data_IF_464761493856
#
_entry.id   IF_464761493856
#
_cell.length_a   1.000
_cell.length_b   1.000
_cell.length_c   1.000
_cell.angle_alpha   90.00
_cell.angle_beta   90.00
_cell.angle_gamma   90.00
#
_symmetry.space_group_name_H-M   'P 1'
#
loop_
_entity.id
_entity.type
_entity.pdbx_description
1 polymer ?
#
# COMPACT_ATOMS: atom_id res chain seq x y z
N UNK A 1 24.61 -37.66 13.03
CA UNK A 1 23.70 -36.48 11.95
C UNK A 1 22.65 -36.77 12.28
N UNK A 2 21.79 -35.76 13.59
CA UNK A 2 20.91 -35.58 13.77
C UNK A 2 19.96 -34.56 13.02
N UNK A 3 18.91 -34.81 11.90
CA UNK A 3 18.09 -34.51 11.23
C UNK A 3 17.65 -32.76 11.24
N UNK A 4 18.33 -32.09 10.22
CA UNK A 4 18.61 -30.80 9.69
C UNK A 4 17.06 -31.04 9.18
N UNK A 5 16.19 -31.73 9.19
CA UNK A 5 14.71 -32.48 8.60
C UNK A 5 13.44 -31.22 9.12
N UNK A 6 13.97 -31.14 10.77
CA UNK A 6 12.91 -30.70 11.62
C UNK A 6 13.08 -29.23 11.90
N UNK A 7 13.52 -28.50 11.24
CA UNK A 7 12.97 -27.12 11.46
C UNK A 7 12.37 -26.50 10.01
N UNK A 8 11.80 -27.71 9.14
CA UNK A 8 10.73 -26.96 7.79
C UNK A 8 9.94 -27.99 7.92
N UNK A 9 8.99 -26.80 8.36
CA UNK A 9 7.18 -26.91 8.25
C UNK A 9 6.62 -28.10 7.33
N UNK A 10 5.72 -28.67 7.13
CA UNK A 10 5.00 -29.89 6.71
C UNK A 10 4.90 -29.03 5.46
N UNK A 11 4.86 -28.09 4.99
CA UNK A 11 4.50 -27.29 3.79
C UNK A 11 5.97 -27.21 2.70
N UNK A 12 7.19 -27.45 3.34
CA UNK A 12 8.22 -27.24 2.28
C UNK A 12 8.59 -28.12 1.46
N UNK A 13 8.50 -29.67 2.28
CA UNK A 13 8.01 -30.48 1.64
C UNK A 13 7.52 -30.77 0.39
N UNK A 14 6.28 -30.50 0.29
CA UNK A 14 5.24 -30.65 -0.24
C UNK A 14 5.80 -29.58 -2.08
N UNK A 15 6.48 -28.30 -1.37
CA UNK A 15 6.96 -28.02 -2.18
C UNK A 15 7.96 -28.43 -3.01
N UNK A 16 8.92 -28.22 -2.56
CA UNK A 16 10.24 -29.28 -3.36
C UNK A 16 9.85 -30.23 -4.01
N UNK A 17 9.08 -31.48 -4.05
CA UNK A 17 8.36 -32.36 -4.78
C UNK A 17 7.75 -32.06 -5.44
N UNK A 18 7.01 -31.12 -5.73
CA UNK A 18 5.86 -30.61 -7.07
C UNK A 18 5.96 -29.86 -7.97
N UNK A 19 7.31 -28.96 -7.31
CA UNK A 19 8.72 -28.09 -8.31
C UNK A 19 9.52 -29.02 -9.56
N UNK A 20 9.92 -29.97 -8.45
CA UNK A 20 11.00 -30.59 -9.07
C UNK A 20 10.01 -32.02 -10.15
N UNK A 21 9.02 -32.66 -9.72
CA UNK A 21 7.81 -33.07 -10.40
C UNK A 21 7.67 -32.32 -11.81
N UNK A 22 7.11 -30.98 -11.97
CA UNK A 22 6.88 -30.38 -12.70
C UNK A 22 7.87 -30.08 -13.74
N UNK A 23 8.80 -29.45 -13.03
CA UNK A 23 10.62 -29.81 -13.74
C UNK A 23 10.48 -30.90 -15.04
N UNK A 24 10.65 -31.80 -14.45
CA UNK A 24 10.95 -32.96 -15.11
C UNK A 24 9.71 -33.70 -15.42
N UNK A 25 9.05 -32.40 -15.91
CA UNK A 25 7.31 -33.38 -16.45
C UNK A 25 6.86 -34.59 -16.12
N UNK A 26 7.26 -35.43 -15.03
CA UNK A 26 6.70 -36.08 -14.35
C UNK A 26 5.33 -36.06 -13.55
N UNK A 27 4.00 -36.47 -14.28
CA UNK A 27 2.86 -36.81 -13.39
C UNK A 27 2.73 -37.46 -12.30
N UNK A 28 1.77 -37.37 -11.42
CA UNK A 28 1.82 -37.35 -9.75
C UNK A 28 1.98 -38.90 -9.69
N UNK A 29 1.12 -40.00 -10.80
CA UNK A 29 1.17 -40.81 -10.78
C UNK A 29 2.44 -41.62 -10.96
N UNK A 30 3.47 -41.36 -11.78
CA UNK A 30 4.99 -41.64 -12.05
C UNK A 30 5.24 -41.68 -11.10
N UNK A 31 5.67 -40.49 -10.35
CA UNK A 31 6.40 -40.05 -9.02
C UNK A 31 5.77 -40.92 -7.63
N UNK A 32 4.55 -40.98 -7.48
CA UNK A 32 4.14 -41.56 -6.79
C UNK A 32 4.59 -43.77 -7.01
N UNK A 33 4.66 -44.38 -7.94
CA UNK A 33 4.78 -45.05 -8.25
C UNK A 33 5.67 -46.01 -7.47
N UNK A 34 5.39 -47.15 -6.44
CA UNK A 34 6.05 -47.76 -6.00
C UNK A 34 6.58 -47.21 -4.49
N UNK A 35 5.92 -45.90 -4.49
CA UNK A 35 6.53 -45.56 -3.27
C UNK A 35 5.32 -45.15 -2.93
N UNK A 36 3.98 -44.36 -2.67
CA UNK A 36 3.39 -43.94 -2.73
C UNK A 36 1.95 -43.79 -3.20
N UNK A 37 0.38 -43.79 -2.86
CA UNK A 37 -0.74 -43.51 -3.36
C UNK A 37 -0.52 -42.10 -3.85
N UNK A 38 -1.09 -41.88 -4.92
CA UNK A 38 -1.15 -41.06 -6.17
C UNK A 38 -2.08 -39.80 -4.83
N UNK A 39 -2.66 -39.95 -4.40
CA UNK A 39 -4.21 -39.13 -3.70
C UNK A 39 -2.65 -37.98 -2.36
N UNK A 40 -1.74 -39.57 -1.68
CA UNK A 40 -1.23 -38.91 -0.83
C UNK A 40 -0.41 -38.10 -1.00
N UNK A 41 0.69 -38.55 -2.37
CA UNK A 41 1.43 -37.39 -2.83
C UNK A 41 0.90 -36.19 -2.76
N UNK A 42 -0.39 -35.77 -3.60
CA UNK A 42 -1.28 -35.22 -4.04
C UNK A 42 -1.51 -33.89 -2.78
N UNK A 43 -1.63 -34.50 -1.71
CA UNK A 43 -1.90 -34.28 -0.03
C UNK A 43 -0.22 -33.60 0.49
N UNK A 44 0.62 -34.34 0.13
CA UNK A 44 2.34 -33.70 0.42
C UNK A 44 2.22 -32.70 -0.70
N UNK A 45 2.42 -32.74 -1.66
CA UNK A 45 2.33 -31.71 -2.81
C UNK A 45 1.65 -30.36 -1.87
N UNK A 46 0.31 -30.57 -1.48
CA UNK A 46 -0.48 -29.56 -1.27
C UNK A 46 0.07 -29.15 0.24
N UNK A 47 0.47 -29.69 0.90
CA UNK A 47 1.24 -29.40 2.38
C UNK A 47 0.16 -29.72 3.22
N UNK A 48 -0.99 -30.36 3.29
CA UNK A 48 -1.86 -31.38 4.07
C UNK A 48 -1.36 -31.95 5.23
N UNK A 49 -0.08 -33.06 4.64
CA UNK A 49 0.50 -33.67 5.12
C UNK A 49 1.72 -33.89 4.56
N UNK A 50 2.88 -33.91 6.15
CA UNK A 50 4.05 -34.22 6.05
C UNK A 50 4.17 -35.57 5.58
N UNK A 51 5.26 -36.00 4.86
CA UNK A 51 5.82 -37.41 4.54
C UNK A 51 6.68 -37.27 5.75
N UNK A 52 6.80 -38.82 5.57
CA UNK A 52 8.19 -39.45 6.78
C UNK A 52 9.35 -39.27 6.28
N UNK A 53 10.28 -39.04 7.07
CA UNK A 53 11.37 -38.99 6.43
C UNK A 53 12.09 -40.12 5.55
N UNK A 54 12.07 -41.27 4.94
CA UNK A 54 12.01 -42.20 4.43
C UNK A 54 11.22 -42.03 3.49
N UNK A 55 10.30 -42.02 3.36
CA UNK A 55 8.91 -41.28 2.37
C UNK A 55 9.56 -40.15 1.49
N UNK A 56 9.78 -38.88 1.84
CA UNK A 56 10.59 -38.35 1.62
C UNK A 56 11.97 -38.58 0.86
N UNK A 57 12.76 -39.46 1.02
CA UNK A 57 14.14 -39.84 0.85
C UNK A 57 13.58 -40.21 -0.27
N UNK A 58 12.98 -41.06 -1.04
CA UNK A 58 12.44 -42.20 -1.86
C UNK A 58 12.14 -40.65 -2.87
N UNK A 59 10.92 -39.71 -2.37
CA UNK A 59 10.15 -39.25 -3.73
C UNK A 59 11.55 -38.35 -3.50
N UNK A 60 12.18 -37.80 -3.05
CA UNK A 60 13.11 -36.71 -3.56
C UNK A 60 14.34 -37.69 -4.03
N UNK A 61 14.65 -38.13 -4.40
CA UNK A 61 16.13 -39.54 -5.14
C UNK A 61 14.93 -39.73 -6.61
N UNK A 62 13.75 -40.38 -6.39
CA UNK A 62 13.08 -40.00 -7.71
C UNK A 62 13.09 -39.14 -8.49
N UNK A 63 12.82 -37.61 -7.57
CA UNK A 63 12.80 -36.29 -8.79
C UNK A 63 14.06 -36.00 -8.78
N UNK A 64 15.46 -36.40 -8.48
CA UNK A 64 16.94 -36.18 -8.42
C UNK A 64 16.81 -34.55 -7.45
N UNK A 65 16.12 -34.29 -6.68
CA UNK A 65 16.20 -33.57 -5.78
C UNK A 65 17.40 -33.39 -5.12
N UNK A 66 18.30 -32.81 -5.14
CA UNK A 66 19.82 -32.49 -4.27
C UNK A 66 18.71 -31.61 -3.13
N UNK A 67 18.86 -32.40 -1.47
CA UNK A 67 18.53 -31.96 -0.60
C UNK A 67 19.53 -30.77 0.21
N UNK A 68 19.63 -29.78 -0.14
CA UNK A 68 20.40 -28.67 0.07
C UNK A 68 20.14 -28.41 1.46
N UNK A 69 20.80 -27.44 2.58
CA UNK A 69 20.81 -27.12 3.85
C UNK A 69 19.78 -25.37 3.04
N UNK A 70 18.61 -25.66 2.53
CA UNK A 70 18.25 -24.23 2.67
C UNK A 70 17.04 -23.24 3.55
N UNK A 71 18.17 -22.77 4.24
CA UNK A 71 17.72 -22.26 5.48
C UNK A 71 16.82 -20.67 3.94
N UNK A 72 15.84 -20.64 4.42
CA UNK A 72 15.16 -19.27 3.55
C UNK A 72 16.15 -17.74 3.55
N UNK A 73 17.34 -17.65 3.65
CA UNK A 73 18.09 -16.76 3.54
C UNK A 73 18.18 -15.98 2.68
N UNK A 74 17.44 -15.92 1.49
CA UNK A 74 17.00 -14.91 0.27
C UNK A 74 16.02 -14.04 0.53
N UNK A 75 14.77 -14.42 1.41
CA UNK A 75 13.97 -13.57 2.13
C UNK A 75 14.65 -12.24 3.19
N UNK A 76 15.18 -13.00 3.81
CA UNK A 76 16.39 -12.25 4.81
C UNK A 76 17.71 -11.22 4.20
N UNK A 77 18.15 -11.59 2.80
CA UNK A 77 18.91 -10.83 1.87
C UNK A 77 18.57 -9.93 1.10
N UNK A 78 17.14 -10.53 0.06
CA UNK A 78 16.93 -9.74 -0.78
C UNK A 78 16.14 -8.53 -0.30
N UNK A 79 15.48 -8.81 0.78
CA UNK A 79 14.15 -7.93 1.22
C UNK A 79 15.21 -7.23 2.60
N UNK A 80 15.79 -7.30 3.37
CA UNK A 80 16.24 -7.39 4.41
C UNK A 80 16.77 -5.79 4.54
N UNK A 81 17.29 -5.21 3.10
CA UNK A 81 17.93 -4.05 2.87
C UNK A 81 16.72 -3.27 3.10
N UNK A 82 15.84 -3.52 1.84
CA UNK A 82 14.41 -2.70 1.79
C UNK A 82 13.50 -2.64 2.81
N UNK A 83 13.44 -3.49 3.93
CA UNK A 83 12.54 -3.69 5.17
C UNK A 83 13.30 -2.72 6.10
N UNK A 84 14.31 -2.41 6.12
CA UNK A 84 15.11 -1.65 7.20
C UNK A 84 15.90 -0.24 6.68
N UNK A 85 16.20 -0.76 5.45
CA UNK A 85 16.73 0.40 4.84
C UNK A 85 16.17 1.93 3.95
N UNK A 86 15.05 0.85 2.99
CA UNK A 86 13.90 1.26 2.64
C UNK A 86 15.06 2.08 0.68
N UNK A 87 16.24 0.95 0.88
CA UNK A 87 16.91 1.34 -0.15
C UNK A 87 16.64 -0.20 -0.94
N UNK A 88 15.74 0.84 -2.34
CA UNK A 88 15.29 0.07 -3.43
C UNK A 88 15.76 -0.69 -4.51
N UNK A 89 17.34 -0.02 -4.41
CA UNK A 89 18.18 -0.29 -6.12
C UNK A 89 19.08 -2.02 -5.12
N UNK A 90 19.04 -2.26 -3.99
CA UNK A 90 19.00 -3.44 -3.81
C UNK A 90 18.69 -4.77 -3.43
N UNK A 91 17.40 -4.53 -3.69
CA UNK A 91 16.46 -5.49 -3.93
C UNK A 91 16.80 -6.67 -4.40
N UNK A 92 17.47 -8.11 -4.34
CA UNK A 92 17.45 -8.98 -5.36
C UNK A 92 18.31 -9.26 -6.15
N UNK A 93 19.34 -8.12 -5.97
CA UNK A 93 20.84 -7.46 -6.89
C UNK A 93 21.38 -9.02 -6.65
N UNK A 94 21.89 -9.92 -5.90
CA UNK A 94 22.54 -10.81 -5.85
C UNK A 94 22.02 -11.87 -5.39
N UNK A 95 20.47 -12.16 -6.08
CA UNK A 95 19.88 -13.51 -5.65
C UNK A 95 20.26 -13.89 -7.25
N UNK A 96 20.61 -15.06 -7.67
CA UNK A 96 20.75 -16.05 -8.92
C UNK A 96 19.72 -16.48 -8.92
N UNK A 97 18.86 -15.99 -10.14
CA UNK A 97 17.74 -16.83 -10.46
C UNK A 97 17.35 -18.16 -10.03
N UNK A 98 18.56 -19.00 -10.92
CA UNK A 98 18.49 -20.59 -10.51
C UNK A 98 18.49 -21.01 -9.31
N UNK A 99 19.14 -20.29 -8.07
CA UNK A 99 18.83 -20.38 -7.05
C UNK A 99 17.85 -20.64 -6.55
N UNK A 100 16.75 -20.19 -6.82
CA UNK A 100 15.39 -19.86 -6.16
C UNK A 100 14.15 -20.79 -6.96
N UNK A 101 13.27 -20.99 -6.08
CA UNK A 101 12.35 -22.07 -6.51
C UNK A 101 11.35 -21.16 -7.58
N UNK A 102 10.57 -21.67 -8.12
CA UNK A 102 9.50 -20.98 -9.22
C UNK A 102 8.88 -20.20 -8.24
N UNK A 103 7.83 -20.25 -6.98
CA UNK A 103 7.23 -19.46 -6.07
C UNK A 103 8.02 -18.56 -5.48
N UNK A 104 9.38 -18.76 -5.21
CA UNK A 104 10.01 -17.85 -4.47
C UNK A 104 10.45 -16.83 -5.35
N UNK A 105 10.66 -16.92 -6.68
CA UNK A 105 11.24 -16.20 -7.86
C UNK A 105 9.76 -15.34 -7.80
N UNK A 106 8.41 -15.70 -8.33
CA UNK A 106 7.52 -15.14 -8.45
C UNK A 106 7.41 -14.07 -7.11
N UNK A 107 7.21 -14.33 -5.89
CA UNK A 107 7.20 -13.32 -5.11
C UNK A 107 8.36 -12.61 -4.88
N UNK A 108 9.99 -12.48 -5.32
CA UNK A 108 10.56 -11.89 -5.21
C UNK A 108 9.94 -10.64 -6.49
N UNK A 109 9.76 -11.11 -7.63
CA UNK A 109 9.66 -10.25 -8.82
C UNK A 109 8.18 -9.17 -8.57
N UNK A 110 7.23 -9.88 -7.92
CA UNK A 110 6.31 -9.49 -7.45
C UNK A 110 6.75 -8.39 -6.41
N UNK A 111 7.63 -8.31 -5.87
CA UNK A 111 7.73 -7.09 -4.39
C UNK A 111 9.06 -6.34 -5.49
N UNK A 112 9.39 -6.81 -6.19
CA UNK A 112 10.49 -5.53 -7.11
C UNK A 112 9.35 -4.99 -7.90
N UNK A 113 8.27 -5.67 -8.53
CA UNK A 113 6.96 -4.73 -8.99
C UNK A 113 6.70 -3.86 -8.35
N UNK A 114 6.20 -4.02 -7.24
CA UNK A 114 5.26 -3.27 -6.22
C UNK A 114 6.52 -1.74 -5.73
N UNK A 115 7.88 -2.39 -5.56
CA UNK A 115 8.41 -0.97 -5.51
C UNK A 115 8.56 -0.25 -6.77
N UNK A 116 8.51 -0.80 -7.44
CA UNK A 116 8.78 -0.02 -8.75
C UNK A 116 7.74 0.58 -9.34
N UNK A 117 6.85 0.43 -8.49
CA UNK A 117 5.29 1.00 -8.80
C UNK A 117 4.96 0.59 -10.25
N UNK A 118 5.48 -0.39 -10.55
CA UNK A 118 5.15 -1.28 -12.16
C UNK A 118 3.69 -1.76 -12.21
N UNK A 119 2.67 -1.26 -12.08
CA UNK A 119 1.32 -1.78 -12.16
C UNK A 119 0.80 -2.76 -12.97
N UNK A 120 1.29 -2.98 -13.99
CA UNK A 120 1.08 -3.93 -15.14
C UNK A 120 1.59 -5.07 -14.70
N UNK A 121 2.92 -5.37 -14.45
CA UNK A 121 3.34 -6.46 -13.58
C UNK A 121 3.21 -7.09 -12.57
N UNK A 122 2.46 -6.01 -11.24
CA UNK A 122 2.25 -6.16 -10.42
C UNK A 122 0.90 -7.20 -10.38
N UNK A 123 -0.07 -6.70 -11.45
CA UNK A 123 -1.36 -7.23 -11.84
C UNK A 123 -0.90 -8.62 -12.52
N UNK A 124 -0.10 -9.07 -13.11
CA UNK A 124 0.50 -10.72 -13.81
C UNK A 124 1.54 -11.15 -12.79
N UNK A 125 2.45 -10.98 -12.10
CA UNK A 125 2.57 -11.55 -10.89
C UNK A 125 2.25 -12.06 -9.95
N UNK A 126 0.85 -10.91 -9.48
CA UNK A 126 -0.24 -11.52 -8.53
C UNK A 126 -0.99 -12.47 -8.81
N UNK A 127 -1.30 -12.76 -10.22
CA UNK A 127 -1.85 -14.01 -10.68
C UNK A 127 -0.88 -15.19 -10.26
N UNK A 128 0.17 -15.11 -11.11
CA UNK A 128 1.16 -16.33 -10.90
C UNK A 128 1.43 -16.62 -9.24
N UNK A 129 1.63 -15.24 -8.37
CA UNK A 129 1.55 -15.92 -6.84
C UNK A 129 0.29 -16.25 -6.43
N UNK A 130 -0.58 -15.86 -6.67
CA UNK A 130 -1.99 -16.41 -6.22
C UNK A 130 -1.99 -17.70 -6.94
N UNK A 131 -1.95 -18.42 -8.12
CA UNK A 131 -1.89 -19.58 -8.08
C UNK A 131 -1.13 -20.94 -7.49
N UNK A 132 0.06 -20.08 -6.78
CA UNK A 132 0.91 -20.85 -6.09
C UNK A 132 0.91 -20.55 -4.47
N UNK A 133 -0.19 -19.43 -3.55
CA UNK A 133 -0.59 -19.09 -2.70
C UNK A 133 -0.49 -20.11 -1.82
N UNK A 134 -1.00 -21.49 -2.18
CA UNK A 134 -0.82 -22.66 -1.05
C UNK A 134 0.30 -23.25 -0.89
N UNK A 135 1.36 -22.91 -1.50
CA UNK A 135 2.56 -23.51 -1.03
C UNK A 135 3.63 -22.34 -0.29
N UNK A 136 3.35 -21.41 -0.39
CA UNK A 136 3.77 -20.36 0.32
C UNK A 136 3.35 -20.94 1.83
N UNK A 137 4.82 -20.70 2.66
CA UNK A 137 4.98 -21.23 4.38
C UNK A 137 4.18 -19.13 5.15
N UNK A 138 4.23 -19.40 5.95
CA UNK A 138 3.44 -18.50 6.74
C UNK A 138 4.43 -17.06 6.85
N UNK A 139 5.39 -17.21 6.80
CA UNK A 139 6.65 -16.19 6.45
C UNK A 139 6.62 -15.58 5.29
N UNK A 140 6.12 -15.95 4.27
CA UNK A 140 6.25 -15.67 2.94
C UNK A 140 5.03 -15.33 2.36
N UNK A 141 3.52 -15.64 3.18
CA UNK A 141 2.93 -15.66 2.87
C UNK A 141 2.24 -14.04 3.91
N UNK A 142 3.02 -14.12 5.10
CA UNK A 142 2.82 -12.82 5.82
C UNK A 142 3.69 -11.57 4.72
N UNK A 143 4.73 -11.69 4.35
CA UNK A 143 5.35 -10.62 3.41
C UNK A 143 4.39 -10.63 2.39
N UNK A 144 4.06 -11.38 1.58
CA UNK A 144 2.67 -11.42 0.60
C UNK A 144 2.12 -10.42 0.62
N UNK A 145 1.11 -10.75 1.93
CA UNK A 145 0.09 -9.92 2.20
C UNK A 145 0.82 -8.99 2.38
N UNK A 146 1.67 -8.26 3.06
CA UNK A 146 2.25 -7.20 3.06
C UNK A 146 2.54 -6.09 1.92
N UNK A 147 3.02 -6.75 0.49
CA UNK A 147 3.45 -5.93 -0.59
C UNK A 147 1.95 -5.82 -1.57
N UNK A 148 1.47 -6.93 -1.28
CA UNK A 148 0.09 -6.19 -1.85
C UNK A 148 -1.02 -5.34 -1.05
N UNK A 149 -0.59 -5.16 0.40
CA UNK A 149 -1.25 -4.19 0.84
C UNK A 149 -0.46 -3.17 0.54
N UNK A 150 0.82 -2.79 0.35
CA UNK A 150 1.39 -1.92 -0.27
C UNK A 150 0.88 -1.49 -1.06
N UNK A 151 0.83 -2.30 -2.85
CA UNK A 151 0.07 -2.01 -3.53
C UNK A 151 -1.32 -1.45 -3.60
N UNK A 152 -2.34 -1.95 -3.23
CA UNK A 152 -3.22 -1.73 -2.87
C UNK A 152 -3.50 -0.36 -2.27
N UNK A 153 -2.91 0.15 -1.14
CA UNK A 153 -2.48 1.78 -0.51
C UNK A 153 -1.87 2.63 -1.51
N UNK A 154 -1.34 2.03 -2.20
CA UNK A 154 -1.11 3.24 -3.45
C UNK A 154 -1.39 3.42 -4.54
N UNK A 155 -2.47 2.05 -4.82
CA UNK A 155 -3.95 2.84 -5.92
C UNK A 155 -4.79 2.99 -5.04
N UNK A 156 -4.65 3.45 -3.91
CA UNK A 156 -5.84 4.06 -2.86
C UNK A 156 -7.05 3.08 -3.34
N UNK A 157 -6.75 1.82 -2.56
CA UNK A 157 -7.79 0.76 -2.86
C UNK A 157 -7.85 0.06 -1.24
N UNK A 158 -8.57 0.88 -0.60
CA UNK A 158 -8.19 0.97 0.88
C UNK A 158 -8.67 -0.33 1.69
N UNK A 159 -10.20 -0.72 1.36
CA UNK A 159 -11.16 -1.44 1.37
C UNK A 159 -10.10 -3.50 1.00
N UNK A 160 -9.56 -3.23 -0.05
CA UNK A 160 -8.36 -4.86 -0.29
C UNK A 160 -6.66 -4.61 0.81
N UNK A 161 -6.38 -3.30 0.71
CA UNK A 161 -5.48 -3.12 1.47
C UNK A 161 -6.04 -3.44 2.77
N UNK A 162 -6.97 -2.91 3.56
CA UNK A 162 -7.35 -3.63 5.24
C UNK A 162 -7.21 -5.39 5.41
N UNK A 163 -8.37 -6.15 4.03
CA UNK A 163 -8.01 -7.64 4.46
C UNK A 163 -6.31 -7.89 4.10
N UNK A 164 -5.82 -7.41 3.20
CA UNK A 164 -4.37 -7.79 3.20
C UNK A 164 -3.55 -7.80 4.38
N UNK A 165 -3.77 -6.63 4.87
CA UNK A 165 -3.20 -6.20 6.52
C UNK A 165 -3.29 -6.93 7.93
N UNK A 166 -4.71 -7.14 7.79
CA UNK A 166 -5.08 -8.26 8.69
C UNK A 166 -4.59 -9.56 8.71
N UNK A 167 -4.40 -10.11 7.36
CA UNK A 167 -3.87 -11.44 7.24
C UNK A 167 -2.64 -10.89 7.22
N UNK A 168 -1.74 -10.14 7.18
CA UNK A 168 -0.39 -10.00 7.28
C UNK A 168 0.11 -10.02 9.11
N UNK A 169 -0.72 -8.81 9.42
CA UNK A 169 -0.48 -8.76 10.98
C UNK A 169 -1.03 -10.06 11.81
N UNK A 170 -1.78 -10.55 11.36
CA UNK A 170 -2.33 -12.07 11.89
C UNK A 170 -1.35 -13.21 11.90
N UNK A 171 -0.58 -13.12 10.52
CA UNK A 171 0.41 -14.08 10.59
C UNK A 171 1.85 -13.57 11.56
N UNK A 172 1.91 -12.34 11.36
CA UNK A 172 2.87 -11.80 12.39
C UNK A 172 2.57 -11.93 13.41
N UNK A 173 1.64 -12.15 14.43
CA UNK A 173 1.45 -12.59 15.70
C UNK A 173 1.66 -14.03 15.46
N UNK A 174 1.25 -14.51 14.65
CA UNK A 174 1.50 -16.17 15.15
C UNK A 174 3.23 -16.88 15.23
N UNK A 175 3.62 -15.78 14.08
CA UNK A 175 5.48 -15.76 14.05
C UNK A 175 5.92 -15.19 15.29
N UNK A 176 5.50 -14.72 15.73
CA UNK A 176 6.04 -13.43 17.00
C UNK A 176 7.39 -12.56 16.23
N UNK A 177 7.06 -12.22 14.86
CA UNK A 177 7.49 -11.11 14.45
C UNK A 177 6.83 -9.57 14.76
N UNK A 178 8.35 -8.95 15.31
CA UNK A 178 7.73 -7.29 14.90
C UNK A 178 8.60 -7.20 13.28
N UNK A 179 7.30 -6.30 12.58
CA UNK A 179 7.41 -5.78 11.46
C UNK A 179 7.13 -4.43 11.52
N UNK A 180 8.70 -3.32 11.43
CA UNK A 180 7.99 -1.91 11.44
C UNK A 180 7.52 -1.59 9.90
N UNK A 181 7.62 -2.20 8.68
CA UNK A 181 6.55 -1.67 7.57
C UNK A 181 5.40 -1.84 8.11
N UNK A 182 4.96 -3.59 8.42
CA UNK A 182 3.70 -3.81 8.65
C UNK A 182 2.96 -2.52 9.49
N UNK A 183 4.03 -2.41 10.12
CA UNK A 183 3.26 -1.25 11.80
C UNK A 183 2.97 0.67 10.80
N UNK A 184 3.91 0.82 10.06
CA UNK A 184 3.68 2.10 9.28
C UNK A 184 2.48 1.71 8.26
N UNK A 185 2.55 0.87 7.66
CA UNK A 185 1.44 0.67 6.89
C UNK A 185 -0.16 0.32 7.15
N UNK A 186 -0.16 -0.15 8.68
CA UNK A 186 -1.31 0.00 10.16
C UNK A 186 -1.77 1.48 10.00
N UNK A 187 -0.58 1.92 10.36
CA UNK A 187 -1.20 3.25 10.33
C UNK A 187 -1.25 4.18 9.41
N UNK A 188 -1.07 4.08 8.38
CA UNK A 188 -1.50 4.77 6.93
C UNK A 188 -2.89 4.20 6.87
N UNK A 189 -3.39 3.14 6.95
CA UNK A 189 -4.84 2.55 7.05
C UNK A 189 -6.14 3.10 8.28
N UNK A 190 -5.45 3.08 9.48
CA UNK A 190 -6.14 3.36 10.29
C UNK A 190 -5.96 5.01 10.29
N UNK A 191 -5.50 5.99 9.80
CA UNK A 191 -5.19 7.46 9.55
C UNK A 191 -6.83 7.45 8.48
N UNK A 192 -6.67 6.73 7.20
CA UNK A 192 -7.46 6.48 6.68
C UNK A 192 -8.58 6.07 6.64
N UNK A 193 -8.79 5.54 7.87
CA UNK A 193 -10.54 5.19 8.18
C UNK A 193 -10.64 6.18 9.40
N UNK A 194 -9.68 7.39 9.67
CA UNK A 194 -10.32 8.12 10.63
C UNK A 194 -10.08 7.53 12.14
N UNK A 195 -9.40 6.49 12.58
CA UNK A 195 -8.97 5.86 13.50
C UNK A 195 -7.85 6.35 14.18
N UNK A 196 -8.13 7.84 14.99
CA UNK A 196 -6.59 8.09 14.85
C UNK A 196 -5.60 7.54 15.87
N UNK A 197 -6.39 7.05 17.09
CA UNK A 197 -5.36 6.37 18.71
C UNK A 197 -4.86 5.01 18.12
N UNK A 198 -5.14 4.41 16.80
CA UNK A 198 -5.01 2.85 16.61
C UNK A 198 -3.29 3.71 15.35
N UNK A 199 -4.33 4.45 14.81
CA UNK A 199 -3.05 5.12 13.64
C UNK A 199 -1.19 5.70 14.62
N UNK A 200 -1.75 6.44 15.51
CA UNK A 200 -0.70 6.79 16.31
C UNK A 200 0.07 5.63 17.19
N UNK A 201 -1.08 4.99 17.55
CA UNK A 201 -0.01 3.34 18.22
C UNK A 201 0.80 2.75 17.19
N UNK A 202 0.34 2.47 15.84
CA UNK A 202 1.25 1.68 15.21
C UNK A 202 2.43 2.54 14.51
N UNK A 203 2.10 3.92 14.03
CA UNK A 203 2.91 4.93 13.87
C UNK A 203 4.29 4.59 15.13
N UNK A 204 3.93 4.88 16.22
CA UNK A 204 4.83 4.74 17.36
C UNK A 204 5.72 3.49 17.57
N UNK A 205 5.07 2.28 17.40
CA UNK A 205 5.34 1.28 17.27
C UNK A 205 6.44 0.89 15.75
N UNK A 206 6.09 1.66 14.91
CA UNK A 206 7.13 1.67 13.38
C UNK A 206 8.35 2.74 13.61
N UNK A 207 8.10 3.90 14.42
CA UNK A 207 9.35 4.72 14.87
C UNK A 207 10.16 4.16 15.98
N UNK A 208 9.92 3.53 16.69
CA UNK A 208 10.38 3.29 17.93
C UNK A 208 11.23 2.13 17.07
N UNK A 209 11.38 1.16 16.44
CA UNK A 209 11.95 -0.04 15.60
C UNK A 209 12.88 0.72 15.02
N UNK A 210 12.40 1.56 13.74
CA UNK A 210 12.94 2.17 12.95
C UNK A 210 14.53 3.17 13.19
N UNK A 211 13.93 4.30 14.31
CA UNK A 211 15.09 4.46 15.25
C UNK A 211 15.92 3.76 15.88
N UNK A 212 15.71 2.59 15.82
CA UNK A 212 16.32 1.66 16.94
C UNK A 212 17.30 0.55 15.90
N UNK A 213 16.99 0.57 14.64
CA UNK A 213 17.94 0.40 13.11
C UNK A 213 18.57 1.59 12.54
N UNK A 214 18.97 2.32 12.73
CA UNK A 214 18.98 3.52 12.27
C UNK A 214 18.08 3.41 10.82
N UNK A 215 17.19 3.64 10.29
CA UNK A 215 16.57 3.18 9.06
C UNK A 215 16.24 4.61 9.06
N UNK A 216 17.23 5.46 8.36
CA UNK A 216 16.39 6.72 8.15
C UNK A 216 15.76 7.08 7.53
N UNK A 217 15.35 6.59 6.03
CA UNK A 217 14.44 6.70 5.57
C UNK A 217 12.72 6.74 6.18
N UNK A 218 13.05 5.25 6.61
CA UNK A 218 11.74 4.96 7.26
C UNK A 218 11.13 6.23 8.22
N UNK A 219 12.22 6.91 9.36
CA UNK A 219 12.32 7.63 10.41
C UNK A 219 11.71 8.68 10.00
N UNK A 220 12.00 9.55 8.61
CA UNK A 220 11.53 10.50 7.89
C UNK A 220 9.95 10.33 7.38
N UNK A 221 9.71 8.99 6.90
CA UNK A 221 8.70 8.92 6.75
C UNK A 221 7.42 9.27 8.06
N UNK A 222 8.00 8.54 9.08
CA UNK A 222 7.34 8.52 10.01
C UNK A 222 7.02 9.73 10.67
N UNK A 223 8.18 10.60 10.91
CA UNK A 223 7.82 12.16 11.19
C UNK A 223 7.32 12.93 10.39
N UNK A 224 6.83 13.06 8.81
CA UNK A 224 6.36 13.05 7.72
C UNK A 224 4.58 12.90 8.31
N UNK A 225 4.80 11.54 8.72
CA UNK A 225 3.13 11.10 8.71
C UNK A 225 2.49 11.79 9.91
N UNK A 226 3.37 11.13 11.39
CA UNK A 226 3.71 12.04 12.18
C UNK A 226 2.98 13.62 12.02
N UNK A 227 3.41 14.49 12.11
CA UNK A 227 3.44 16.13 11.90
C UNK A 227 2.09 16.21 10.80
N UNK A 228 1.62 15.15 9.87
CA UNK A 228 0.66 15.56 8.67
C UNK A 228 -0.45 15.05 9.85
N UNK A 229 -0.50 14.38 10.83
CA UNK A 229 -2.05 13.81 10.93
C UNK A 229 -2.23 14.45 12.70
N UNK A 230 -1.21 14.69 12.99
CA UNK A 230 -1.24 15.89 14.18
C UNK A 230 -1.74 16.96 14.11
N UNK A 231 -1.84 18.07 12.88
CA UNK A 231 -1.89 19.15 11.86
C UNK A 231 -3.64 18.99 11.58
N UNK A 232 -3.86 17.70 11.10
CA UNK A 232 -5.01 17.67 10.56
C UNK A 232 -6.12 17.19 11.80
N UNK A 233 -5.62 16.57 12.95
CA UNK A 233 -6.16 17.13 14.44
C UNK A 233 -6.31 18.18 14.81
N UNK A 234 -5.56 19.15 14.52
CA UNK A 234 -5.87 20.65 15.36
C UNK A 234 -4.60 20.65 16.29
N UNK A 235 -3.62 19.58 15.83
CA UNK A 235 -2.55 19.54 17.13
C UNK A 235 -1.31 19.53 16.78
N UNK A 236 -1.28 21.35 17.38
CA UNK A 236 0.25 21.89 16.46
C UNK A 236 1.84 21.83 17.45
N UNK A 237 1.19 21.79 18.70
CA UNK A 237 2.49 21.15 19.77
C UNK A 237 3.64 20.17 19.05
N UNK A 238 4.80 20.75 19.22
CA UNK A 238 5.84 19.65 18.93
C UNK A 238 6.44 19.91 17.44
N UNK A 239 4.97 19.65 16.54
CA UNK A 239 5.19 20.01 15.10
C UNK A 239 5.95 20.77 14.53
N UNK A 240 6.34 22.11 14.99
CA UNK A 240 7.42 23.22 14.22
C UNK A 240 8.82 22.22 14.61
N UNK A 241 8.85 21.66 15.86
CA UNK A 241 10.00 21.29 16.33
C UNK A 241 10.82 20.56 15.45
N UNK A 242 9.84 19.29 15.32
CA UNK A 242 9.98 18.25 14.66
C UNK A 242 9.92 18.69 12.80
N UNK A 243 9.42 19.44 12.36
CA UNK A 243 9.79 20.32 10.54
C UNK A 243 10.79 20.59 10.61
N UNK A 244 10.97 21.81 11.88
CA UNK A 244 12.55 22.00 11.78
C UNK A 244 13.79 21.10 11.54
N UNK A 245 13.67 19.83 12.71
CA UNK A 245 14.70 19.03 12.37
C UNK A 245 14.45 18.37 10.81
N UNK A 246 13.58 17.86 10.64
CA UNK A 246 13.43 17.31 8.92
C UNK A 246 14.09 18.35 8.00
N UNK A 247 14.04 19.41 8.39
CA UNK A 247 14.22 20.42 7.26
C UNK A 247 15.88 20.67 7.41
N UNK A 248 16.41 20.45 8.43
CA UNK A 248 17.79 20.70 8.56
C UNK A 248 18.58 19.12 8.33
N UNK A 249 17.56 18.20 8.40
CA UNK A 249 18.29 16.68 8.13
C UNK A 249 18.14 16.60 6.96
N UNK A 250 17.89 17.26 5.88
CA UNK A 250 17.51 16.70 4.30
C UNK A 250 18.32 18.19 3.62
N UNK A 251 18.49 19.06 4.12
CA UNK A 251 19.60 20.42 3.44
C UNK A 251 20.73 20.05 3.00
N UNK A 252 20.95 18.82 3.83
CA UNK A 252 22.71 18.68 3.46
C UNK A 252 23.12 17.02 2.74
N UNK A 253 21.21 16.50 2.23
CA UNK A 253 21.61 15.28 1.10
C UNK A 253 20.64 15.32 0.26
N UNK A 254 20.61 16.37 -0.41
CA UNK A 254 19.56 16.51 -1.64
C UNK A 254 18.36 15.59 -2.09
N UNK A 255 17.72 15.36 -0.96
CA UNK A 255 16.34 14.81 -1.38
C UNK A 255 15.17 15.91 -1.86
N UNK A 256 14.76 15.71 -3.17
CA UNK A 256 13.52 16.90 -3.75
C UNK A 256 12.91 16.52 -3.66
N UNK A 257 12.29 14.81 -3.14
CA UNK A 257 10.64 14.58 -2.97
C UNK A 257 10.81 14.72 -1.68
N UNK A 258 11.25 14.33 -0.48
CA UNK A 258 10.91 14.72 0.50
C UNK A 258 11.19 15.87 1.11
N UNK A 259 11.64 17.25 0.39
CA UNK A 259 11.70 18.46 0.68
C UNK A 259 10.37 19.21 0.17
N UNK A 260 9.80 18.61 -0.94
CA UNK A 260 8.51 18.99 -1.41
C UNK A 260 7.16 18.68 -0.21
N UNK A 261 7.35 17.27 -0.21
CA UNK A 261 6.26 16.55 0.87
C UNK A 261 6.56 17.41 2.14
N UNK A 262 7.75 17.56 3.14
CA UNK A 262 7.78 18.55 4.24
C UNK A 262 7.32 20.31 3.53
N UNK A 263 7.90 20.79 2.82
CA UNK A 263 6.85 22.15 2.08
C UNK A 263 5.53 22.27 2.24
N UNK A 264 4.96 20.79 1.68
CA UNK A 264 3.75 20.39 1.78
C UNK A 264 2.96 20.60 3.33
N UNK A 265 3.75 20.06 4.08
CA UNK A 265 3.41 20.28 5.56
C UNK A 265 3.27 21.50 6.27
N UNK A 266 4.45 22.16 6.04
CA UNK A 266 4.56 23.64 6.28
C UNK A 266 3.22 24.54 5.69
N UNK A 267 3.27 24.37 4.70
CA UNK A 267 1.78 25.08 4.44
C UNK A 267 0.48 24.87 5.02
N UNK A 268 0.29 23.26 5.31
CA UNK A 268 -0.74 22.81 6.33
C UNK A 268 -0.55 23.36 7.75
N UNK A 269 0.50 23.46 8.02
CA UNK A 269 1.09 23.86 9.24
C UNK A 269 0.70 25.27 9.46
N UNK A 270 0.87 26.33 8.48
CA UNK A 270 0.49 27.67 8.83
C UNK A 270 -0.77 27.92 8.09
N UNK A 271 -1.80 27.27 7.19
CA UNK A 271 -2.91 27.37 7.12
C UNK A 271 -3.69 27.21 8.49
N UNK A 272 -3.28 26.22 9.28
CA UNK A 272 -3.53 25.85 10.52
C UNK A 272 -3.69 27.08 11.24
N UNK A 273 -2.47 27.68 11.39
CA UNK A 273 -2.26 29.34 12.15
C UNK A 273 -3.04 29.80 11.22
N UNK A 274 -3.55 30.46 10.76
CA UNK A 274 -4.03 31.17 9.30
C UNK A 274 -3.48 32.51 8.83
N UNK A 275 -1.67 31.62 8.76
CA UNK A 275 -1.20 32.81 7.90
C UNK A 275 -0.96 32.37 6.61
N UNK A 276 -2.06 32.77 6.14
CA UNK A 276 -2.47 32.49 4.36
C UNK A 276 -1.40 32.34 3.71
N UNK A 277 -0.57 33.88 3.64
CA UNK A 277 0.37 33.83 3.09
C UNK A 277 1.52 33.28 2.82
N UNK A 278 2.23 32.52 4.36
CA UNK A 278 3.02 31.69 4.25
C UNK A 278 2.72 30.39 4.27
N UNK A 279 1.49 29.95 4.28
CA UNK A 279 0.85 28.50 3.81
C UNK A 279 1.06 28.74 2.05
N UNK A 280 0.76 29.62 1.49
CA UNK A 280 1.07 29.79 -0.05
C UNK A 280 2.09 29.71 -0.48
N UNK A 281 3.24 30.09 0.38
CA UNK A 281 4.83 30.15 -0.31
C UNK A 281 5.28 28.75 0.16
N UNK A 282 4.81 28.65 0.81
CA UNK A 282 5.28 26.74 0.84
C UNK A 282 4.66 26.06 0.41
N UNK A 283 3.01 26.19 0.33
CA UNK A 283 2.13 25.26 -1.01
C UNK A 283 3.16 25.41 -2.70
N UNK A 284 3.64 26.74 -2.56
CA UNK A 284 4.76 27.19 -4.32
C UNK A 284 5.86 26.30 -4.10
N UNK A 285 6.20 26.22 -2.61
CA UNK A 285 7.25 25.39 -3.13
C UNK A 285 7.54 23.89 -2.93
N UNK A 286 6.33 23.47 -2.72
CA UNK A 286 6.16 21.95 -2.45
C UNK A 286 6.07 21.07 -3.95
N UNK A 287 5.98 22.19 -4.85
CA UNK A 287 5.48 21.50 -6.06
C UNK A 287 6.99 21.60 -7.24
N UNK A 288 7.41 20.05 -8.05
CA UNK A 288 7.85 20.91 -8.57
C UNK A 288 6.50 20.26 -9.86
N UNK A 289 6.68 21.01 -10.85
CA UNK A 289 5.71 20.64 -12.33
C UNK A 289 6.25 19.42 -12.88
N UNK A 290 7.57 18.90 -12.72
CA UNK A 290 8.35 17.77 -13.40
C UNK A 290 8.32 16.75 -12.62
N UNK A 291 7.57 16.77 -11.29
CA UNK A 291 7.90 15.32 -10.78
C UNK A 291 6.26 15.41 -9.54
N UNK A 292 5.18 15.64 -10.45
CA UNK A 292 3.52 15.47 -10.48
C UNK A 292 3.01 14.23 -9.85
N UNK A 293 3.42 13.30 -10.90
CA UNK A 293 3.23 12.37 -10.48
C UNK A 293 3.40 11.43 -9.09
N UNK A 294 4.85 11.89 -8.58
CA UNK A 294 5.40 11.43 -7.26
C UNK A 294 4.68 12.75 -6.06
N UNK A 295 4.36 13.38 -6.54
CA UNK A 295 3.81 14.89 -5.92
C UNK A 295 2.09 14.89 -5.47
N UNK A 296 1.20 13.75 -6.45
CA UNK A 296 -0.34 13.91 -6.34
C UNK A 296 -1.07 14.67 -5.32
N UNK A 297 -0.54 14.35 -3.76
CA UNK A 297 -1.03 14.73 -3.26
C UNK A 297 -0.44 16.25 -2.41
N UNK A 298 0.83 16.76 -2.63
CA UNK A 298 0.98 18.24 -2.92
C UNK A 298 -0.34 18.94 -3.83
N UNK A 299 -0.17 18.33 -4.89
CA UNK A 299 -1.06 18.88 -5.78
C UNK A 299 -2.40 18.94 -5.11
N UNK A 300 -3.14 18.05 -4.59
CA UNK A 300 -4.24 17.67 -4.31
C UNK A 300 -4.40 19.17 -2.82
N UNK A 301 -3.33 18.94 -2.11
CA UNK A 301 -3.18 20.36 -0.95
C UNK A 301 -3.29 21.56 -1.22
N UNK A 302 -2.78 21.83 -2.24
CA UNK A 302 -2.80 23.14 -2.73
C UNK A 302 -4.06 23.42 -3.77
N UNK A 303 -4.87 22.42 -4.15
CA UNK A 303 -6.00 22.33 -4.79
C UNK A 303 -7.13 23.18 -3.68
N UNK A 304 -6.83 22.30 -2.59
CA UNK A 304 -7.90 22.50 -1.59
C UNK A 304 -7.56 23.30 -0.50
N UNK A 305 -6.68 24.26 -0.90
CA UNK A 305 -5.96 25.44 -0.15
C UNK A 305 -6.39 26.52 -0.92
N UNK A 306 -6.49 26.54 -2.61
CA UNK A 306 -6.46 27.78 -3.45
C UNK A 306 -8.15 28.11 -3.11
N UNK A 307 -8.59 26.90 -3.45
CA UNK A 307 -10.45 26.58 -3.29
C UNK A 307 -10.84 27.00 -1.96
N UNK A 308 -10.43 26.54 -0.80
CA UNK A 308 -10.62 27.02 0.45
C UNK A 308 -10.44 28.57 0.34
N UNK A 309 -9.72 29.18 0.75
CA UNK A 309 -9.13 30.49 0.50
C UNK A 309 -10.18 31.38 -0.39
N UNK A 310 -10.89 31.15 -1.19
CA UNK A 310 -11.70 31.60 -2.39
C UNK A 310 -10.51 32.21 -3.54
N UNK A 311 -9.51 31.70 -3.77
CA UNK A 311 -8.26 32.33 -4.28
C UNK A 311 -8.38 31.68 -5.99
N UNK A 312 -9.93 32.32 -6.74
CA UNK A 312 -9.97 31.25 -7.56
C UNK A 312 -9.23 31.25 -8.97
N UNK A 313 -8.98 32.54 -8.89
CA UNK A 313 -7.79 33.15 -10.11
C UNK A 313 -6.44 31.90 -10.30
N UNK A 314 -6.21 31.98 -9.02
CA UNK A 314 -4.84 31.13 -8.59
C UNK A 314 -4.81 29.94 -9.03
N UNK A 315 -6.23 29.78 -8.68
CA UNK A 315 -6.35 28.12 -8.38
C UNK A 315 -7.24 27.77 -10.31
N UNK A 316 -7.72 28.69 -11.04
CA UNK A 316 -7.64 28.23 -12.55
C UNK A 316 -6.50 28.33 -12.88
N UNK A 317 -5.37 29.68 -12.80
CA UNK A 317 -3.85 29.53 -13.25
C UNK A 317 -3.47 28.14 -13.20
N UNK A 318 -3.05 27.71 -12.34
CA UNK A 318 -2.79 26.76 -10.90
C UNK A 318 -2.88 25.51 -12.01
N UNK A 319 -4.43 25.50 -12.08
CA UNK A 319 -5.32 24.11 -13.09
C UNK A 319 -4.95 23.97 -14.55
N UNK A 320 -4.62 25.39 -15.55
CA UNK A 320 -4.00 25.38 -16.07
C UNK A 320 -3.13 25.21 -17.00
N UNK A 321 -1.71 25.18 -16.03
CA UNK A 321 -0.26 25.07 -16.03
C UNK A 321 0.00 23.50 -15.45
N UNK A 322 -1.25 22.48 -14.74
CA UNK A 322 -0.81 21.33 -14.98
C UNK A 322 -0.61 20.20 -15.74
N UNK A 323 0.74 19.44 -15.47
CA UNK A 323 0.23 18.09 -16.34
C UNK A 323 -0.34 16.86 -16.27
N UNK A 324 -1.64 17.65 -16.40
CA UNK A 324 -2.89 15.82 -15.80
C UNK A 324 -2.44 14.92 -16.01
N UNK A 325 -2.01 15.13 -17.38
CA UNK A 325 -1.77 12.94 -18.15
C UNK A 325 -1.11 12.54 -16.90
N UNK A 326 -0.47 12.83 -16.47
CA UNK A 326 0.70 12.62 -15.25
C UNK A 326 0.03 12.33 -13.89
N UNK A 327 -1.13 12.57 -13.46
CA UNK A 327 -2.21 12.43 -12.33
C UNK A 327 -2.69 11.06 -12.29
N UNK A 328 -2.98 10.32 -11.18
CA UNK A 328 -3.78 9.16 -11.32
C UNK A 328 -5.12 9.41 -11.83
N UNK A 329 -5.64 8.80 -12.05
CA UNK A 329 -7.20 8.87 -12.46
C UNK A 329 -8.39 9.34 -11.16
N UNK A 330 -8.15 8.93 -9.97
CA UNK A 330 -8.28 10.18 -8.99
C UNK A 330 -7.70 11.49 -8.73
N UNK A 331 -6.74 12.07 -9.14
CA UNK A 331 -5.90 13.57 -9.79
C UNK A 331 -7.03 14.11 -10.65
N UNK A 332 -6.51 13.24 -11.57
CA UNK A 332 -7.52 13.81 -12.84
C UNK A 332 -8.88 14.25 -12.41
N UNK A 333 -9.89 13.30 -11.57
CA UNK A 333 -11.03 13.98 -11.22
C UNK A 333 -11.38 14.87 -10.45
N UNK A 334 -10.26 14.71 -9.77
CA UNK A 334 -10.42 16.33 -8.59
C UNK A 334 -9.80 17.43 -9.18
N UNK A 335 -9.02 17.46 -10.61
CA UNK A 335 -8.87 18.86 -11.39
C UNK A 335 -10.15 19.11 -11.88
N UNK A 336 -10.77 18.38 -12.41
CA UNK A 336 -12.02 18.57 -13.11
C UNK A 336 -13.36 19.10 -12.69
N UNK A 337 -13.15 18.69 -11.34
CA UNK A 337 -14.29 18.84 -10.45
C UNK A 337 -14.24 20.49 -9.79
N UNK A 338 -12.68 20.76 -9.27
CA UNK A 338 -12.24 21.92 -8.83
C UNK A 338 -12.85 23.02 -10.24
N UNK A 339 -12.16 22.66 -11.78
CA UNK A 339 -12.40 23.61 -12.68
C UNK A 339 -14.40 23.80 -12.45
N UNK A 340 -14.77 22.37 -12.73
CA UNK A 340 -16.53 22.97 -12.28
C UNK A 340 -16.83 24.15 -11.62
N UNK A 341 -16.01 23.63 -10.40
CA UNK A 341 -16.35 24.40 -9.12
C UNK A 341 -15.99 25.85 -9.06
N UNK A 342 -14.63 26.34 -9.59
CA UNK A 342 -14.07 27.41 -10.42
C UNK A 342 -15.11 28.58 -11.37
N UNK A 343 -15.63 27.43 -11.90
CA UNK A 343 -16.28 28.38 -13.00
C UNK A 343 -18.11 28.68 -12.67
N UNK A 344 -18.12 27.94 -11.37
CA UNK A 344 -19.88 27.60 -10.42
C UNK A 344 -20.88 27.01 -11.64
N UNK A 345 -20.00 26.00 -12.42
CA UNK A 345 -20.81 25.40 -13.17
C UNK A 345 -21.95 24.26 -12.55
N UNK A 346 -23.07 24.83 -12.65
CA UNK A 346 -24.43 24.28 -12.65
C UNK A 346 -25.02 23.29 -13.22
N UNK A 347 -24.10 23.20 -14.73
CA UNK A 347 -24.96 22.64 -16.02
C UNK A 347 -25.26 21.40 -15.55
N UNK A 348 -26.01 20.41 -16.95
CA UNK A 348 -25.99 18.91 -16.93
C UNK A 348 -24.67 18.01 -17.02
N UNK A 349 -23.95 18.67 -17.28
CA UNK A 349 -22.09 18.33 -17.88
C UNK A 349 -21.66 17.61 -16.16
N UNK A 350 -22.18 18.81 -15.32
CA UNK A 350 -21.04 18.66 -14.09
C UNK A 350 -22.39 18.05 -13.56
N UNK A 351 -23.53 17.79 -13.61
CA UNK A 351 -24.14 16.47 -13.31
C UNK A 351 -23.42 15.32 -13.43
N UNK A 352 -23.59 15.22 -15.03
CA UNK A 352 -23.05 13.78 -15.50
C UNK A 352 -21.73 13.40 -14.74
N UNK A 353 -20.95 14.49 -14.81
CA UNK A 353 -19.49 14.21 -14.65
C UNK A 353 -19.37 13.82 -12.93
N UNK A 354 -20.25 14.16 -11.88
CA UNK A 354 -20.04 13.73 -10.23
C UNK A 354 -20.69 12.49 -10.66
N UNK A 355 -21.87 12.44 -11.35
CA UNK A 355 -22.84 10.57 -10.97
C UNK A 355 -21.46 9.71 -12.06
N UNK A 356 -20.90 9.61 -12.72
CA UNK A 356 -20.60 8.85 -13.88
C UNK A 356 -18.88 8.81 -13.51
N UNK A 357 -18.35 9.86 -13.11
CA UNK A 357 -16.81 10.01 -12.90
C UNK A 357 -16.77 10.07 -10.95
N UNK A 358 -16.81 11.40 -10.91
CA UNK A 358 -16.52 11.76 -9.53
C UNK A 358 -16.64 10.90 -8.08
N UNK A 359 -18.05 10.86 -8.19
CA UNK A 359 -19.09 9.88 -7.26
C UNK A 359 -18.18 8.57 -7.16
N UNK A 360 -18.11 7.92 -8.26
CA UNK A 360 -17.59 6.38 -8.57
C UNK A 360 -15.92 6.05 -8.17
N UNK A 361 -15.31 7.14 -8.55
CA UNK A 361 -13.94 7.19 -8.52
C UNK A 361 -13.14 7.28 -6.85
N UNK A 362 -14.37 8.30 -6.31
CA UNK A 362 -14.32 8.40 -5.12
C UNK A 362 -14.88 7.09 -4.28
N UNK A 363 -15.80 6.39 -4.16
CA UNK A 363 -16.57 5.28 -3.58
C UNK A 363 -15.45 4.48 -4.20
N UNK A 364 -14.24 4.54 -4.92
CA UNK A 364 -13.57 3.62 -5.46
C UNK A 364 -11.92 3.27 -4.46
N UNK A 365 -11.38 4.90 -4.28
CA UNK A 365 -10.48 5.18 -3.36
C UNK A 365 -11.10 5.26 -1.58
N UNK A 366 -12.75 4.81 -1.57
CA UNK A 366 -12.83 4.96 -0.23
C UNK A 366 -12.48 6.37 0.35
N UNK A 367 -12.69 7.26 -0.27
CA UNK A 367 -12.30 8.70 0.26
C UNK A 367 -13.30 9.47 1.33
N UNK A 368 -13.68 9.45 2.41
CA UNK A 368 -14.77 9.65 2.97
C UNK A 368 -15.27 10.82 2.31
N UNK A 369 -14.08 12.02 2.62
CA UNK A 369 -14.21 13.77 2.10
C UNK A 369 -14.39 13.82 1.07
N UNK A 370 -14.05 13.09 0.07
CA UNK A 370 -14.46 12.96 -1.54
C UNK A 370 -15.80 12.78 -1.76
N UNK A 371 -15.91 12.14 -1.16
CA UNK A 371 -17.34 11.47 -1.44
C UNK A 371 -18.44 12.40 -0.93
N UNK A 372 -18.32 12.53 0.37
CA UNK A 372 -19.11 13.58 1.14
C UNK A 372 -19.45 15.01 0.17
N UNK A 373 -17.93 15.79 -0.08
CA UNK A 373 -17.85 16.55 -0.88
C UNK A 373 -18.75 16.58 -2.21
N UNK A 374 -18.20 15.43 -3.10
CA UNK A 374 -19.19 15.10 -4.54
C UNK A 374 -20.76 15.25 -4.14
N UNK A 375 -21.34 14.39 -3.57
CA UNK A 375 -22.21 13.88 -2.95
C UNK A 375 -22.67 15.12 -2.64
N UNK A 376 -22.75 16.13 -1.49
CA UNK A 376 -22.89 17.34 -1.45
C UNK A 376 -23.40 18.28 -2.23
N UNK A 377 -22.64 18.43 -3.29
CA UNK A 377 -23.00 19.27 -4.89
C UNK A 377 -23.63 18.59 -5.18
N UNK A 378 -23.88 17.51 -5.72
CA UNK A 378 -25.12 16.54 -6.04
C UNK A 378 -26.34 17.10 -5.49
N UNK A 379 -26.37 17.07 -4.11
CA UNK A 379 -27.83 17.62 -3.67
C UNK A 379 -27.99 18.79 -3.52
N UNK A 380 -26.57 20.00 -4.21
CA UNK A 380 -27.25 20.88 -4.03
C UNK A 380 -27.96 21.17 -5.57
N UNK A 381 -27.10 20.39 -6.76
CA UNK A 381 -27.97 20.42 -7.81
C UNK A 381 -28.99 20.22 -7.75
N UNK A 382 -29.74 18.93 -7.15
CA UNK A 382 -31.27 18.43 -7.09
C UNK A 382 -31.93 19.51 -6.28
N UNK A 383 -31.45 19.76 -5.34
CA UNK A 383 -32.14 20.96 -4.47
C UNK A 383 -32.86 22.00 -5.18
N UNK A 384 -31.81 22.84 -5.40
CA UNK A 384 -31.76 24.02 -6.65
C UNK A 384 -33.27 23.78 -7.37
N UNK A 385 -33.42 22.22 -8.78
CA UNK A 385 -33.80 21.44 -9.39
C UNK A 385 -35.51 21.35 -8.99
N UNK A 386 -35.95 21.57 -7.49
CA UNK A 386 -36.75 20.66 -7.10
C UNK A 386 -36.73 19.37 -7.30
N UNK A 387 -35.81 18.69 -7.33
CA UNK A 387 -35.46 16.85 -7.73
C UNK A 387 -35.60 16.46 -6.69
N UNK A 388 -36.63 16.60 -5.50
CA UNK A 388 -36.61 15.64 -4.20
C UNK A 388 -36.43 14.46 -3.77
N UNK A 389 -37.12 13.42 -4.87
CA UNK A 389 -36.65 12.04 -5.09
C UNK A 389 -35.25 11.86 -5.23
N UNK A 390 -34.52 12.32 -6.40
CA UNK A 390 -33.00 12.52 -6.60
C UNK A 390 -32.02 12.90 -5.56
N UNK A 391 -32.69 13.78 -4.73
CA UNK A 391 -31.99 14.69 -3.55
C UNK A 391 -32.28 13.21 -2.29
N UNK A 392 -32.98 13.07 -2.05
CA UNK A 392 -33.07 11.62 -1.08
C UNK A 392 -32.36 10.69 -1.64
N UNK A 393 -32.86 9.71 -2.53
CA UNK A 393 -31.59 9.12 -3.07
C UNK A 393 -29.97 9.39 -3.02
N UNK A 394 -29.34 10.37 -2.81
CA UNK A 394 -28.33 10.77 -3.04
C UNK A 394 -28.03 10.34 -1.62
N UNK A 395 -28.79 11.11 -0.71
CA UNK A 395 -28.49 11.42 1.07
C UNK A 395 -28.25 9.84 1.16
N UNK A 396 -29.40 8.68 0.92
CA UNK A 396 -28.95 7.12 1.46
C UNK A 396 -28.20 7.01 0.70
N UNK A 397 -27.80 7.13 -0.22
CA UNK A 397 -25.75 6.61 -0.77
C UNK A 397 -24.99 6.71 0.54
N UNK A 398 -25.44 8.54 0.31
CA UNK A 398 -24.07 8.77 1.53
C UNK A 398 -24.01 7.96 2.97
N UNK A 399 -25.55 7.95 3.34
CA UNK A 399 -25.75 7.38 4.78
C UNK A 399 -24.72 6.04 4.66
N UNK A 400 -25.52 5.07 3.71
CA UNK A 400 -24.98 3.49 3.12
C UNK A 400 -23.28 3.54 3.04
N UNK A 401 -22.77 4.61 2.45
CA UNK A 401 -21.09 4.67 2.30
C UNK A 401 -20.20 5.18 3.33
N UNK A 402 -21.17 6.18 4.36
CA UNK A 402 -20.73 6.56 5.34
C UNK A 402 -20.66 5.05 6.74
N UNK A 403 -21.51 4.27 6.86
CA UNK A 403 -21.73 2.89 7.56
C UNK A 403 -20.61 2.41 7.01
N UNK A 404 -20.10 1.76 6.16
CA UNK A 404 -20.04 1.00 5.24
C UNK A 404 -17.84 1.32 5.16
N UNK A 405 -18.13 2.75 5.76
CA UNK A 405 -16.54 3.76 6.04
C UNK A 405 -16.35 3.30 7.56
N UNK A 406 -17.51 3.29 8.45
CA UNK A 406 -17.24 2.74 9.72
C UNK A 406 -17.17 1.65 10.24
N UNK A 407 -17.46 0.97 9.15
CA UNK A 407 -17.17 -0.74 9.57
C UNK A 407 -15.47 -1.17 8.52
N UNK A 408 -14.87 -0.26 8.15
CA UNK A 408 -13.69 -0.11 7.71
C UNK A 408 -12.38 0.16 8.50
N UNK A 409 -13.04 0.85 9.79
CA UNK A 409 -12.38 1.54 11.13
C UNK A 409 -11.81 0.36 12.08
N UNK A 410 -12.52 -1.04 11.99
CA UNK A 410 -12.51 -2.22 12.60
C UNK A 410 -11.83 -3.59 11.59
N UNK A 411 -10.64 -2.83 12.04
CA UNK A 411 -9.72 -4.50 11.21
C UNK A 411 -10.46 -5.11 12.32
N UNK A 412 -11.14 -6.74 11.64
CA UNK A 412 -11.03 -7.14 11.89
C UNK A 412 -9.92 -8.53 12.28
N UNK A 413 -8.89 -8.89 13.55
CA UNK A 413 -7.55 -8.86 13.75
C UNK A 413 -7.99 -10.10 14.51
#
# INVERSE_FOLDING_TARGET
MKSIYYNVGPHHHGLFIREARLRLGYRLAEVAAEICDTSYLCKIEKGTVTPNEQLFIKIAKRLEIDIPQMEVEWINSGIKNFLYLGELKEVGKNIDKDQLKTHEWHLLEFIKAVLRKDNLNVRKLKKMVDEWSYLLIDKEKQIYDLFISIYFVAESQWEEAGKHLAESLRASKRLNIQDPVLDIYLAYYYFHTENLCAGFYHLEQADALFRKKCARYWVIKCDLLWCTERIKAGVIDEVEIRLNGLSNMLDTEGDSLSLSEINSIWGLFYELRNQTELARQYYLKSIDLNQTKELEHCVIRMMDFFYRQNQIRELLDFLNHLATSELSRNGRALVEFYHFKAHKDESKVFENFLIKEAIPQGKKTTSLKYVTLHMQELIKIYRRRMHYKKEADVYQQLLLFKKKFENMKKLNV
#
